data_IF_922803182155
#
_entry.id   IF_922803182155
#
_cell.length_a   1.000
_cell.length_b   1.000
_cell.length_c   1.000
_cell.angle_alpha   90.00
_cell.angle_beta   90.00
_cell.angle_gamma   90.00
#
_symmetry.space_group_name_H-M   'P 1'
#
loop_
_entity.id
_entity.type
_entity.pdbx_description
1 polymer ?
#
# COMPACT_ATOMS: atom_id res chain seq x y z
N UNK A 1 -12.40 40.02 -39.23
CA UNK A 1 -13.47 38.95 -39.24
C UNK A 1 -12.50 37.44 -38.54
N UNK A 2 -12.74 37.08 -37.45
CA UNK A 2 -13.27 36.69 -36.26
C UNK A 2 -13.58 34.89 -36.94
N UNK A 3 -12.52 34.31 -36.29
CA UNK A 3 -13.26 33.02 -35.83
C UNK A 3 -12.15 32.24 -34.84
N UNK A 4 -11.89 32.47 -33.58
CA UNK A 4 -11.60 31.53 -32.32
C UNK A 4 -12.55 29.94 -32.10
N UNK A 5 -11.75 29.22 -31.59
CA UNK A 5 -12.45 28.26 -30.87
C UNK A 5 -11.30 26.57 -31.84
N UNK A 6 -11.01 25.74 -31.08
CA UNK A 6 -10.55 25.57 -29.84
C UNK A 6 -9.75 24.72 -29.39
N UNK A 7 -8.31 24.98 -28.96
CA UNK A 7 -7.30 24.37 -28.28
C UNK A 7 -8.05 24.03 -27.20
N UNK A 8 -8.23 22.51 -26.85
CA UNK A 8 -8.88 22.28 -25.50
C UNK A 8 -7.96 21.95 -25.04
N UNK A 9 -7.21 22.49 -24.22
CA UNK A 9 -6.38 23.16 -23.58
C UNK A 9 -6.06 21.85 -22.33
N UNK A 10 -5.85 20.83 -21.99
CA UNK A 10 -5.65 19.88 -21.22
C UNK A 10 -4.88 20.04 -20.03
N UNK A 11 -5.44 21.38 -19.84
CA UNK A 11 -4.90 22.34 -18.14
C UNK A 11 -6.19 21.89 -17.18
N UNK A 12 -7.21 21.16 -16.87
CA UNK A 12 -8.16 21.04 -16.18
C UNK A 12 -8.23 20.27 -15.28
N UNK A 13 -7.02 19.05 -15.39
CA UNK A 13 -7.17 17.54 -14.96
C UNK A 13 -6.01 18.37 -13.43
N UNK A 14 -5.75 18.79 -13.45
CA UNK A 14 -4.63 19.36 -12.42
C UNK A 14 -5.38 20.25 -11.40
N UNK A 15 -6.48 20.22 -11.62
CA UNK A 15 -7.10 21.25 -10.35
C UNK A 15 -8.30 20.71 -9.80
N UNK A 16 -8.13 18.91 -9.90
CA UNK A 16 -9.11 18.44 -8.98
C UNK A 16 -8.58 18.71 -7.63
N UNK A 17 -7.82 19.86 -7.12
CA UNK A 17 -7.77 19.67 -5.94
C UNK A 17 -9.05 19.93 -4.95
N UNK A 18 -9.39 18.91 -4.56
CA UNK A 18 -10.48 19.08 -4.00
C UNK A 18 -10.47 20.04 -2.45
N UNK A 19 -10.87 20.77 -2.31
CA UNK A 19 -10.64 21.58 -1.52
C UNK A 19 -11.65 20.93 -0.10
N UNK A 20 -10.42 19.70 0.65
CA UNK A 20 -11.05 19.76 1.68
C UNK A 20 -10.21 20.80 2.63
N UNK A 21 -11.47 21.09 3.06
CA UNK A 21 -11.45 21.89 4.11
C UNK A 21 -10.09 21.51 5.59
N UNK A 22 -9.05 22.28 5.56
CA UNK A 22 -8.08 21.56 6.57
C UNK A 22 -8.42 21.38 7.99
N UNK A 23 -9.51 22.02 8.39
CA UNK A 23 -9.79 22.02 9.85
C UNK A 23 -10.58 20.80 10.54
N UNK A 24 -10.63 19.90 9.51
CA UNK A 24 -11.31 18.55 10.19
C UNK A 24 -11.01 17.44 9.72
N UNK A 25 -9.59 17.15 9.84
CA UNK A 25 -9.14 15.85 9.77
C UNK A 25 -10.08 14.31 10.63
N UNK A 26 -10.91 13.91 10.01
CA UNK A 26 -11.76 12.34 10.45
C UNK A 26 -11.02 11.74 11.19
N UNK A 27 -11.48 11.09 12.00
CA UNK A 27 -10.55 10.37 12.38
C UNK A 27 -10.82 8.83 11.59
N UNK A 28 -9.36 8.39 12.15
CA UNK A 28 -9.06 7.14 11.72
C UNK A 28 -9.58 6.07 12.71
N UNK A 29 -10.44 5.01 11.61
CA UNK A 29 -10.40 3.86 12.16
C UNK A 29 -10.12 2.70 12.04
N UNK A 30 -9.37 1.93 12.28
CA UNK A 30 -8.73 0.13 11.97
C UNK A 30 -9.30 -0.89 12.95
N UNK A 31 -10.06 -1.76 11.97
CA UNK A 31 -10.63 -2.87 12.58
C UNK A 31 -9.30 -3.90 12.90
N UNK A 32 -9.24 -4.15 14.55
CA UNK A 32 -8.47 -4.97 15.20
C UNK A 32 -8.64 -6.41 15.26
N UNK A 33 -7.86 -7.32 14.98
CA UNK A 33 -8.09 -8.67 14.47
C UNK A 33 -8.03 -9.11 16.09
N UNK A 34 -7.25 -8.70 17.09
CA UNK A 34 -6.86 -9.38 18.35
C UNK A 34 -8.43 -9.69 19.35
N UNK A 35 -9.01 -7.77 18.97
CA UNK A 35 -10.34 -7.17 19.66
C UNK A 35 -11.38 -8.04 19.11
N UNK A 36 -11.00 -7.94 17.69
CA UNK A 36 -12.57 -8.40 16.60
C UNK A 36 -13.56 -7.46 16.46
N UNK A 37 -12.82 -6.26 16.91
CA UNK A 37 -13.81 -4.53 16.85
C UNK A 37 -12.88 -3.40 16.04
N UNK A 38 -14.26 -2.47 15.73
CA UNK A 38 -13.16 -1.32 15.03
C UNK A 38 -13.07 -0.24 16.00
N UNK A 39 -12.11 0.07 15.77
CA UNK A 39 -11.30 1.44 17.18
C UNK A 39 -10.74 2.40 16.46
N UNK A 40 -10.55 3.20 17.19
CA UNK A 40 -9.86 4.32 16.77
C UNK A 40 -8.53 4.14 16.73
N UNK A 41 -8.12 4.58 15.73
CA UNK A 41 -6.29 4.44 15.35
C UNK A 41 -5.71 5.65 16.11
N UNK A 42 -4.67 5.55 16.57
CA UNK A 42 -3.91 6.57 17.57
C UNK A 42 -2.42 5.96 16.97
N UNK A 43 -1.75 6.93 16.43
CA UNK A 43 -0.39 6.47 16.25
C UNK A 43 0.74 6.95 17.49
N UNK A 44 1.76 5.84 17.87
CA UNK A 44 2.40 6.04 18.87
C UNK A 44 2.99 7.05 18.73
N UNK A 45 3.65 7.93 17.74
CA UNK A 45 4.37 8.80 17.12
C UNK A 45 3.17 9.54 16.66
N UNK A 46 2.94 11.29 17.10
CA UNK A 46 2.41 12.05 16.32
C UNK A 46 3.21 12.56 14.76
N UNK A 47 1.47 12.10 14.24
CA UNK A 47 1.52 12.77 12.67
C UNK A 47 2.69 11.24 12.38
N UNK A 48 3.07 10.07 12.45
CA UNK A 48 4.00 9.45 12.25
C UNK A 48 3.14 7.70 12.18
N UNK A 49 3.34 7.14 11.15
CA UNK A 49 2.88 5.78 11.34
C UNK A 49 3.78 4.66 11.04
N UNK A 50 4.30 3.80 11.36
CA UNK A 50 5.58 2.26 11.71
C UNK A 50 4.19 1.61 10.92
N UNK A 51 4.41 0.71 9.95
CA UNK A 51 3.72 -0.29 9.52
C UNK A 51 4.54 -1.18 9.57
N UNK A 52 4.46 -2.67 10.02
CA UNK A 52 5.03 -3.19 9.60
C UNK A 52 3.60 -4.22 8.44
N UNK A 53 4.72 -5.59 7.80
CA UNK A 53 3.82 -5.98 6.88
C UNK A 53 4.65 -7.43 6.66
N UNK A 54 3.94 -8.68 6.31
CA UNK A 54 4.76 -9.92 5.95
C UNK A 54 4.34 -9.76 4.77
N UNK A 55 5.87 -9.87 4.34
CA UNK A 55 6.31 -10.08 2.45
C UNK A 55 6.10 -11.60 2.23
N UNK A 56 6.80 -11.99 1.26
CA UNK A 56 6.52 -13.43 0.06
C UNK A 56 7.78 -14.10 1.06
N UNK A 57 7.60 -16.15 1.13
CA UNK A 57 8.23 -16.56 1.01
C UNK A 57 9.24 -17.44 -0.35
N UNK A 58 10.25 -16.59 -0.99
CA UNK A 58 10.75 -16.30 -1.99
C UNK A 58 10.85 -18.02 -2.78
N UNK A 59 10.15 -18.77 -2.44
CA UNK A 59 10.46 -20.30 -3.30
C UNK A 59 10.39 -20.41 -4.75
N UNK A 60 9.25 -19.44 -5.47
CA UNK A 60 8.73 -19.46 -6.92
C UNK A 60 8.12 -18.30 -7.03
N UNK A 61 7.80 -18.52 -8.35
CA UNK A 61 7.47 -16.95 -8.64
C UNK A 61 5.69 -16.34 -8.04
N UNK A 62 5.98 -15.35 -7.72
CA UNK A 62 4.80 -14.62 -7.72
C UNK A 62 3.14 -14.59 -8.38
N UNK A 63 2.21 -15.10 -7.60
CA UNK A 63 0.95 -15.18 -7.75
C UNK A 63 0.14 -14.16 -7.57
N UNK A 64 -1.27 -14.11 -8.54
CA UNK A 64 -2.43 -12.97 -8.01
C UNK A 64 -2.71 -12.94 -6.62
N UNK A 65 -2.08 -13.67 -5.76
CA UNK A 65 -2.78 -13.95 -4.38
C UNK A 65 -1.52 -12.61 -4.18
N UNK A 66 -0.66 -13.12 -4.13
CA UNK A 66 0.47 -12.13 -4.03
C UNK A 66 0.37 -10.58 -4.32
N UNK A 67 -0.26 -10.16 -4.99
CA UNK A 67 -0.31 -9.36 -6.15
C UNK A 67 -1.50 -8.41 -5.25
N UNK A 68 -2.47 -8.88 -5.14
CA UNK A 68 -3.84 -8.80 -4.29
C UNK A 68 -3.51 -8.04 -3.04
N UNK A 69 -2.32 -9.07 -2.16
CA UNK A 69 -2.31 -8.33 -1.01
C UNK A 69 -1.16 -7.10 -0.72
N UNK A 70 -0.37 -6.98 -2.18
CA UNK A 70 0.52 -6.00 -2.17
C UNK A 70 -0.23 -4.95 -2.58
N UNK A 71 -1.12 -4.87 -3.48
CA UNK A 71 -1.90 -4.06 -4.27
C UNK A 71 -2.70 -3.07 -3.11
N UNK A 72 -3.28 -4.11 -2.15
CA UNK A 72 -4.42 -3.73 -1.17
C UNK A 72 -3.89 -2.74 0.25
N UNK A 73 -1.96 -3.17 0.21
CA UNK A 73 -1.72 -2.15 1.74
C UNK A 73 -0.65 -1.29 0.72
N UNK A 74 -0.77 -0.89 -0.60
CA UNK A 74 -0.28 0.12 -1.60
C UNK A 74 -1.37 0.96 -0.92
N UNK A 75 -2.55 0.71 -1.40
CA UNK A 75 -4.37 1.32 -1.15
C UNK A 75 -4.10 2.00 -0.50
N UNK A 76 -3.97 1.12 1.00
CA UNK A 76 -4.22 1.54 2.78
C UNK A 76 -3.03 3.11 2.68
N UNK A 77 -1.71 2.26 2.50
CA UNK A 77 -0.73 3.30 2.40
C UNK A 77 -0.60 4.87 2.05
N UNK A 78 -1.51 4.69 0.61
CA UNK A 78 -1.76 5.77 -0.39
C UNK A 78 -2.80 6.52 -0.01
N UNK A 79 -4.01 6.33 1.41
CA UNK A 79 -4.81 6.12 2.12
C UNK A 79 -4.38 7.30 3.13
N UNK A 80 -3.77 6.79 3.54
CA UNK A 80 -3.18 7.28 5.37
C UNK A 80 -2.24 8.68 4.98
N UNK A 81 -1.86 8.20 3.41
CA UNK A 81 -0.47 9.44 3.38
C UNK A 81 -1.44 10.70 2.88
N UNK A 82 -2.17 10.27 1.45
CA UNK A 82 -2.63 11.35 1.11
C UNK A 82 -4.03 12.05 1.37
N UNK A 83 -4.62 10.95 1.83
CA UNK A 83 -6.05 11.89 2.76
C UNK A 83 -6.11 12.24 4.10
N UNK A 84 -5.57 11.58 5.05
CA UNK A 84 -5.41 11.34 6.61
C UNK A 84 -4.22 12.38 7.01
N UNK A 85 -3.15 12.42 5.70
CA UNK A 85 -1.72 13.48 5.56
C UNK A 85 -1.13 12.67 7.08
N UNK A 86 -0.37 11.39 7.19
CA UNK A 86 0.16 11.05 8.16
C UNK A 86 1.59 10.74 7.21
N UNK A 87 2.74 10.86 8.00
CA UNK A 87 3.88 10.10 7.61
C UNK A 87 3.55 8.59 7.75
N UNK A 88 4.08 7.87 7.19
CA UNK A 88 3.58 6.45 6.80
C UNK A 88 5.05 5.80 6.56
N UNK A 89 5.80 5.33 7.39
CA UNK A 89 6.65 4.21 7.18
C UNK A 89 6.55 2.98 7.25
N UNK A 90 6.41 2.03 6.02
CA UNK A 90 6.11 0.90 5.66
C UNK A 90 7.14 -0.49 5.38
N UNK A 91 7.45 -1.06 6.41
CA UNK A 91 8.86 -2.11 6.30
C UNK A 91 7.61 -3.30 5.95
N UNK A 92 8.77 -4.40 5.26
CA UNK A 92 7.89 -5.82 4.60
C UNK A 92 8.85 -6.29 5.12
N UNK A 93 8.98 -7.82 5.85
CA UNK A 93 9.71 -8.95 5.57
C UNK A 93 9.70 -9.52 4.64
N UNK A 94 11.03 -10.29 4.28
CA UNK A 94 10.88 -11.33 3.14
C UNK A 94 11.74 -12.27 3.61
N UNK A 95 10.96 -13.36 3.31
CA UNK A 95 11.31 -14.49 4.29
C UNK A 95 12.50 -15.98 2.90
N UNK A 96 13.36 -15.44 3.27
CA UNK A 96 14.31 -15.91 2.66
C UNK A 96 15.33 -17.59 2.98
N UNK A 97 14.63 -17.46 3.98
CA UNK A 97 15.37 -18.98 4.56
C UNK A 97 14.02 -19.82 4.85
N UNK A 98 13.69 -20.29 4.27
CA UNK A 98 12.55 -21.36 4.82
C UNK A 98 12.55 -23.32 4.00
N UNK A 99 12.05 -23.94 4.84
CA UNK A 99 11.44 -25.71 4.09
C UNK A 99 11.49 -25.57 2.94
N UNK A 100 10.53 -24.86 2.50
CA UNK A 100 10.22 -24.49 1.18
C UNK A 100 10.89 -24.45 -0.07
N UNK A 101 11.99 -23.65 0.49
CA UNK A 101 12.76 -22.89 -0.31
C UNK A 101 14.13 -24.07 -0.54
N UNK A 102 14.43 -24.59 0.43
CA UNK A 102 15.48 -25.63 0.48
C UNK A 102 14.97 -26.80 -0.51
N UNK A 103 13.73 -27.26 -0.30
CA UNK A 103 13.26 -28.37 -1.12
C UNK A 103 13.05 -27.91 -2.48
N UNK A 104 12.53 -26.76 -2.84
CA UNK A 104 12.43 -26.02 -4.37
C UNK A 104 13.94 -26.12 -4.63
N UNK A 105 15.24 -25.89 -4.04
CA UNK A 105 16.62 -25.80 -4.72
C UNK A 105 17.07 -27.19 -5.03
N UNK A 106 16.56 -28.26 -4.06
CA UNK A 106 17.34 -29.92 -4.14
C UNK A 106 16.43 -29.94 -5.52
N UNK A 107 15.08 -29.57 -5.84
CA UNK A 107 14.61 -30.06 -7.11
C UNK A 107 14.86 -29.35 -8.23
N UNK A 108 15.62 -28.00 -8.23
CA UNK A 108 16.39 -27.72 -9.44
C UNK A 108 17.45 -28.25 -10.01
N UNK A 109 18.02 -28.68 -8.82
CA UNK A 109 19.50 -29.10 -8.49
C UNK A 109 19.61 -30.52 -9.45
N UNK A 110 18.43 -31.46 -9.37
CA UNK A 110 18.46 -32.76 -9.90
C UNK A 110 18.03 -32.66 -11.19
N UNK A 111 17.25 -31.27 -11.68
CA UNK A 111 16.94 -31.35 -12.85
C UNK A 111 17.95 -31.03 -13.97
N UNK A 112 19.33 -30.57 -13.25
CA UNK A 112 20.17 -30.17 -14.00
C UNK A 112 21.53 -31.08 -14.02
N UNK A 113 21.26 -32.37 -13.59
CA UNK A 113 22.08 -33.99 -13.48
C UNK A 113 21.22 -34.57 -14.09
#
# INVERSE_FOLDING_TARGET
>A
MIFRSNLFSFRSLLHYRRSYSSSQLHDVYIYNSTNKALEKFEPKYPGTIFWYSCGPTVYDSSHIGHASTYVTFDIRHRILKHVFNYNVVLMMGITDIDDKIIQRSQKVVYIYY
#
